data_IF_500226210249
#
_entry.id   IF_500226210249
#
_cell.length_a   1.000
_cell.length_b   1.000
_cell.length_c   1.000
_cell.angle_alpha   90.00
_cell.angle_beta   90.00
_cell.angle_gamma   90.00
#
_symmetry.space_group_name_H-M   'P 1'
#
loop_
_entity.id
_entity.type
_entity.pdbx_description
1 polymer ?
#
# COMPACT_ATOMS: atom_id res chain seq x y z
N UNK A 1 7.21 -5.39 16.46
CA UNK A 1 8.19 -4.41 17.41
C UNK A 1 8.20 -3.10 16.46
N UNK A 2 8.03 -1.58 16.99
CA UNK A 2 8.23 -0.50 15.81
C UNK A 2 10.02 -0.17 15.71
N UNK A 3 10.09 0.72 14.76
CA UNK A 3 11.73 0.99 14.12
C UNK A 3 12.28 1.82 15.76
N UNK A 4 11.36 2.59 16.34
CA UNK A 4 11.53 3.46 17.55
C UNK A 4 12.44 2.60 18.58
N UNK A 5 10.99 1.70 18.67
CA UNK A 5 11.06 0.56 19.93
C UNK A 5 12.97 -0.45 19.71
N UNK A 6 13.13 -0.71 18.41
CA UNK A 6 14.45 -1.29 18.33
C UNK A 6 15.35 -0.74 18.24
N UNK A 7 15.41 0.66 18.36
CA UNK A 7 16.36 1.46 18.07
C UNK A 7 16.72 2.18 20.22
N UNK A 8 15.68 2.11 20.41
CA UNK A 8 15.84 2.15 21.87
C UNK A 8 15.80 1.16 22.66
N UNK A 9 15.74 -0.18 22.63
CA UNK A 9 16.05 -1.36 23.07
C UNK A 9 18.01 -1.92 22.59
N UNK A 10 18.18 -1.65 21.86
CA UNK A 10 19.81 -1.11 21.31
C UNK A 10 20.60 -0.60 22.09
N UNK A 11 19.98 0.73 22.03
CA UNK A 11 20.90 1.55 22.86
C UNK A 11 20.99 1.11 24.74
N UNK A 12 19.96 0.73 24.82
CA UNK A 12 20.16 0.16 26.11
C UNK A 12 20.59 -1.07 26.05
N UNK A 13 20.73 -1.57 25.66
CA UNK A 13 21.44 -3.05 25.35
C UNK A 13 23.24 -2.49 25.08
N UNK A 14 23.73 -1.62 24.79
CA UNK A 14 24.83 -1.38 24.77
C UNK A 14 25.44 -0.91 26.07
N UNK A 15 24.44 0.16 26.75
CA UNK A 15 24.46 0.80 27.43
C UNK A 15 24.92 -0.16 29.19
N UNK A 16 24.07 -1.27 28.82
CA UNK A 16 23.94 -2.75 30.18
C UNK A 16 25.12 -3.25 29.79
N UNK A 17 25.76 -3.43 28.38
CA UNK A 17 27.15 -3.97 27.76
C UNK A 17 27.63 -3.59 28.16
N UNK A 18 27.95 -1.80 28.17
CA UNK A 18 29.41 -1.32 28.88
C UNK A 18 29.34 -1.04 29.96
N UNK A 19 28.44 -0.98 31.30
CA UNK A 19 27.94 -1.05 32.24
C UNK A 19 28.68 -2.59 32.81
N UNK A 20 29.13 -3.25 31.93
CA UNK A 20 30.04 -4.68 32.42
C UNK A 20 28.44 -5.62 33.12
N UNK A 21 27.30 -5.76 32.83
CA UNK A 21 25.79 -6.45 33.32
C UNK A 21 26.32 -8.38 32.23
N UNK A 22 26.03 -9.33 32.53
CA UNK A 22 25.77 -10.28 32.28
C UNK A 22 24.19 -10.55 31.36
N UNK A 23 24.90 -11.20 29.73
CA UNK A 23 23.87 -11.61 29.18
C UNK A 23 22.58 -11.73 29.88
N UNK A 24 22.26 -12.64 30.84
CA UNK A 24 21.49 -13.40 31.19
C UNK A 24 20.70 -11.81 32.52
N UNK A 25 21.17 -10.84 32.79
CA UNK A 25 20.68 -10.09 33.85
C UNK A 25 20.30 -8.96 32.60
N UNK A 26 20.67 -8.76 31.25
CA UNK A 26 20.72 -7.98 30.34
C UNK A 26 19.15 -8.46 29.83
N UNK A 27 19.16 -9.66 29.70
CA UNK A 27 17.72 -10.19 29.11
C UNK A 27 16.53 -10.15 29.72
N UNK A 28 16.30 -9.90 30.69
CA UNK A 28 15.65 -10.04 32.35
C UNK A 28 15.87 -8.09 32.52
N UNK A 29 16.11 -7.10 32.19
CA UNK A 29 16.23 -6.18 32.33
C UNK A 29 15.24 -5.57 30.80
N UNK A 30 15.79 -5.86 30.12
CA UNK A 30 14.76 -5.39 28.91
C UNK A 30 14.03 -6.53 28.66
N UNK A 31 13.36 -7.62 28.91
CA UNK A 31 12.53 -8.55 28.61
C UNK A 31 12.63 -8.80 27.37
N UNK A 32 13.60 -9.17 26.84
CA UNK A 32 13.52 -9.88 25.69
C UNK A 32 13.68 -11.41 25.95
N UNK A 33 13.97 -11.96 24.86
CA UNK A 33 14.31 -13.28 24.68
C UNK A 33 15.74 -13.28 24.47
N UNK A 34 16.59 -14.50 25.04
CA UNK A 34 17.85 -14.64 24.69
C UNK A 34 18.67 -14.95 23.07
N UNK A 35 17.68 -15.55 22.19
CA UNK A 35 18.00 -15.10 21.28
C UNK A 35 18.07 -14.12 20.51
N UNK A 36 16.87 -13.06 21.07
CA UNK A 36 16.90 -12.01 20.21
C UNK A 36 18.46 -10.77 21.26
N UNK A 37 18.33 -11.23 22.55
CA UNK A 37 19.37 -10.61 22.70
C UNK A 37 20.59 -11.12 22.27
N UNK A 38 20.83 -12.34 22.15
CA UNK A 38 22.35 -12.52 21.60
C UNK A 38 22.24 -11.91 19.59
N UNK A 39 21.19 -11.81 18.94
CA UNK A 39 20.69 -11.24 17.54
C UNK A 39 21.54 -9.21 17.55
N UNK A 40 21.32 -8.65 18.60
CA UNK A 40 21.42 -7.57 18.53
C UNK A 40 22.78 -7.20 20.04
N UNK A 41 23.53 -8.44 20.37
CA UNK A 41 24.63 -8.10 21.46
C UNK A 41 25.73 -7.52 20.84
N UNK A 42 26.14 -7.94 18.92
CA UNK A 42 27.74 -7.70 18.71
C UNK A 42 26.91 -7.53 17.74
N UNK A 43 26.04 -6.56 17.43
CA UNK A 43 25.81 -5.66 16.09
C UNK A 43 26.24 -4.45 16.54
N UNK A 44 26.73 -3.78 15.38
CA UNK A 44 27.06 -2.37 14.98
C UNK A 44 25.60 -1.10 14.73
N UNK A 45 25.96 -0.19 14.73
CA UNK A 45 24.79 0.79 14.60
C UNK A 45 24.56 0.76 13.03
N UNK A 46 25.26 0.43 12.26
CA UNK A 46 24.92 -0.09 10.34
C UNK A 46 24.30 -1.26 10.47
N UNK A 47 24.80 -2.36 11.22
CA UNK A 47 23.94 -3.47 11.20
C UNK A 47 22.68 -3.51 11.37
N UNK A 48 22.22 -2.62 12.11
CA UNK A 48 20.89 -2.22 13.12
C UNK A 48 19.98 -1.78 12.10
N UNK A 49 20.35 -0.33 11.62
CA UNK A 49 19.90 0.47 10.70
C UNK A 49 19.33 -0.89 9.74
N UNK A 50 20.05 -1.43 9.27
CA UNK A 50 19.99 -2.48 8.43
C UNK A 50 18.64 -3.67 8.58
N UNK A 51 18.62 -3.88 9.95
CA UNK A 51 18.07 -4.67 10.00
C UNK A 51 16.56 -4.13 10.28
N UNK A 52 16.26 -3.13 10.93
CA UNK A 52 15.08 -2.43 11.12
C UNK A 52 14.69 -1.66 10.07
N UNK A 53 15.51 -1.10 9.11
CA UNK A 53 14.76 -0.81 7.98
C UNK A 53 14.16 -1.82 7.08
N UNK A 54 14.77 -3.35 7.11
CA UNK A 54 14.53 -4.39 6.47
C UNK A 54 13.11 -5.05 7.29
N UNK A 55 12.86 -4.84 8.31
CA UNK A 55 11.70 -5.13 8.80
C UNK A 55 10.56 -4.10 8.64
N UNK A 56 10.81 -3.20 7.98
CA UNK A 56 9.80 -2.15 7.36
C UNK A 56 9.50 -2.38 6.06
N UNK A 57 10.21 -3.12 5.67
CA UNK A 57 10.27 -3.50 3.49
C UNK A 57 10.77 -4.78 3.56
N UNK A 58 9.55 -5.41 3.94
CA UNK A 58 8.60 -6.24 3.83
C UNK A 58 8.36 -6.40 2.37
N UNK A 59 8.92 -6.87 1.25
CA UNK A 59 9.17 -6.90 -0.36
C UNK A 59 7.49 -6.88 -0.52
N UNK A 60 6.61 -5.95 -0.78
CA UNK A 60 5.66 -5.37 -1.12
C UNK A 60 5.12 -6.60 -2.67
N UNK A 61 4.48 -7.41 -2.47
CA UNK A 61 3.84 -8.00 -3.77
C UNK A 61 3.65 -6.87 -5.08
N UNK A 62 3.46 -5.47 -5.24
CA UNK A 62 3.79 -4.46 -5.75
C UNK A 62 5.20 -4.28 -6.72
N UNK A 63 6.14 -4.68 -5.73
CA UNK A 63 7.67 -4.49 -5.73
C UNK A 63 7.94 -5.02 -7.37
N UNK A 64 7.33 -6.40 -7.67
CA UNK A 64 7.48 -7.15 -9.15
C UNK A 64 7.31 -5.74 -10.12
N UNK A 65 6.43 -4.80 -10.17
CA UNK A 65 6.32 -3.76 -11.24
C UNK A 65 6.26 -2.74 -10.51
N UNK A 66 7.48 -2.25 -9.65
CA UNK A 66 8.21 -1.21 -9.27
C UNK A 66 8.33 0.19 -10.38
N UNK A 67 9.07 -0.15 -10.85
CA UNK A 67 9.98 0.60 -12.46
C UNK A 67 8.27 1.26 -13.23
N UNK A 68 8.00 0.59 -13.51
CA UNK A 68 6.51 0.64 -13.91
C UNK A 68 5.64 1.05 -14.06
N UNK A 69 5.25 1.02 -12.58
CA UNK A 69 4.70 1.99 -11.38
C UNK A 69 5.11 3.32 -11.46
N UNK A 70 6.43 3.47 -10.95
CA UNK A 70 6.92 4.66 -10.85
C UNK A 70 6.97 5.55 -12.02
N UNK A 71 7.54 4.55 -13.39
CA UNK A 71 7.18 5.18 -14.95
C UNK A 71 6.33 6.05 -15.56
N UNK A 72 4.82 5.30 -14.66
CA UNK A 72 3.23 5.78 -14.89
C UNK A 72 3.21 7.04 -14.15
N UNK A 73 4.20 6.94 -12.79
CA UNK A 73 3.67 8.33 -12.01
C UNK A 73 4.36 9.37 -12.26
N UNK A 74 5.62 9.44 -12.88
CA UNK A 74 6.42 10.12 -13.42
C UNK A 74 6.15 10.73 -14.40
N UNK A 75 5.44 10.27 -15.88
CA UNK A 75 4.40 10.56 -17.11
C UNK A 75 3.20 11.11 -16.61
N UNK A 76 2.85 10.88 -15.94
CA UNK A 76 1.37 11.10 -15.20
C UNK A 76 1.11 11.32 -13.80
N UNK A 77 1.23 12.25 -13.18
CA UNK A 77 1.48 12.39 -11.63
C UNK A 77 0.09 12.47 -11.04
N UNK A 78 -0.93 12.63 -12.09
CA UNK A 78 -2.51 12.43 -11.44
C UNK A 78 -3.32 11.07 -11.88
N UNK A 79 -2.70 10.04 -12.73
CA UNK A 79 -3.03 9.10 -13.10
C UNK A 79 -3.47 8.41 -12.02
N UNK A 80 -5.24 7.79 -12.42
CA UNK A 80 -5.86 7.01 -11.32
C UNK A 80 -5.20 5.54 -11.12
N UNK A 81 -5.55 4.98 -9.61
CA UNK A 81 -4.76 3.97 -9.56
C UNK A 81 -5.70 2.56 -9.96
N UNK A 82 -6.92 2.69 -10.63
CA UNK A 82 -7.84 2.04 -11.38
C UNK A 82 -6.85 1.78 -12.77
N UNK A 83 -6.42 2.43 -13.50
CA UNK A 83 -5.65 2.32 -14.56
C UNK A 83 -4.27 1.96 -14.31
N UNK A 84 -3.72 2.29 -13.42
CA UNK A 84 -2.54 1.52 -12.83
C UNK A 84 -2.37 0.10 -12.84
N UNK A 85 -3.55 -0.49 -12.66
CA UNK A 85 -4.40 -1.69 -12.05
C UNK A 85 -4.27 -2.41 -13.38
N UNK A 86 -5.41 -1.74 -14.00
CA UNK A 86 -5.60 -2.38 -15.60
C UNK A 86 -4.09 -2.53 -16.20
N UNK A 87 -3.19 -1.86 -16.65
CA UNK A 87 -2.00 -2.06 -16.77
C UNK A 87 -1.11 -2.92 -16.78
N UNK A 88 -0.90 -3.36 -15.12
CA UNK A 88 -0.47 -4.38 -14.55
C UNK A 88 -1.07 -5.53 -14.46
N UNK A 89 -2.56 -5.76 -14.88
CA UNK A 89 -2.88 -6.80 -15.29
C UNK A 89 -2.73 -7.87 -16.68
N UNK A 90 -2.46 -6.26 -17.29
CA UNK A 90 -2.12 -6.71 -18.79
C UNK A 90 -0.44 -7.16 -18.98
N UNK A 91 0.07 -6.71 -18.08
CA UNK A 91 1.58 -6.99 -17.87
C UNK A 91 1.91 -8.59 -17.69
N UNK A 92 0.74 -8.30 -16.44
CA UNK A 92 0.89 -10.23 -15.64
C UNK A 92 -0.19 -11.22 -16.27
N UNK A 93 -0.59 -10.92 -17.45
CA UNK A 93 -1.83 -11.51 -17.94
C UNK A 93 -2.82 -12.36 -17.58
N UNK A 94 -2.90 -11.42 -16.65
CA UNK A 94 -4.06 -11.72 -15.47
C UNK A 94 -3.90 -11.11 -14.36
N UNK A 95 -4.12 -12.26 -13.24
CA UNK A 95 -4.07 -11.27 -11.70
C UNK A 95 -2.64 -11.33 -11.40
N UNK A 96 -2.56 -10.31 -11.18
CA UNK A 96 -0.76 -9.82 -10.72
C UNK A 96 -0.51 -10.57 -9.10
N UNK A 97 -1.31 -10.68 -8.36
CA UNK A 97 -0.87 -11.44 -7.04
C UNK A 97 -1.43 -10.86 -6.24
N UNK A 98 -1.84 -9.71 -6.53
CA UNK A 98 -2.11 -8.79 -5.64
C UNK A 98 -3.66 -7.99 -5.58
N UNK A 99 -4.50 -7.15 -4.57
CA UNK A 99 -5.63 -6.48 -5.21
C UNK A 99 -5.34 -4.94 -5.56
N UNK A 100 -6.22 -4.49 -5.95
CA UNK A 100 -6.15 -2.88 -6.39
C UNK A 100 -5.97 -1.91 -5.46
N UNK A 101 -6.32 -2.40 -4.30
CA UNK A 101 -6.44 -1.65 -2.97
C UNK A 101 -4.72 -1.67 -2.29
N UNK A 102 -3.91 -2.74 -2.46
CA UNK A 102 -3.06 -2.98 -2.25
C UNK A 102 -2.04 -2.18 -2.87
N UNK A 103 -2.07 -2.21 -4.58
CA UNK A 103 -1.76 -1.00 -5.33
C UNK A 103 -1.93 0.26 -5.12
N UNK A 104 -2.85 0.74 -4.51
CA UNK A 104 -3.85 2.42 -4.03
C UNK A 104 -2.34 2.67 -2.86
N UNK A 105 -1.68 1.65 -1.58
CA UNK A 105 -1.14 1.58 -0.93
C UNK A 105 0.46 1.85 -1.36
N UNK A 106 0.53 0.88 -2.15
CA UNK A 106 1.84 1.01 -2.94
C UNK A 106 1.98 2.29 -3.59
N UNK A 107 1.18 3.20 -4.22
CA UNK A 107 1.13 4.32 -5.06
C UNK A 107 1.41 4.83 -4.26
N UNK A 108 0.69 5.18 -3.18
CA UNK A 108 1.01 6.33 -1.99
C UNK A 108 2.12 5.98 -1.25
N UNK A 109 2.72 5.26 -1.18
CA UNK A 109 4.32 5.05 -0.52
C UNK A 109 4.77 5.64 -1.68
N UNK A 110 4.90 5.27 -2.60
CA UNK A 110 5.62 5.71 -3.81
C UNK A 110 5.36 7.27 -4.15
N UNK A 111 4.27 8.04 -3.49
CA UNK A 111 4.26 8.97 -3.94
C UNK A 111 5.16 10.29 -2.52
N UNK A 112 5.30 9.05 -1.76
CA UNK A 112 5.48 9.83 -0.08
C UNK A 112 7.23 9.50 -0.28
N UNK A 113 7.64 8.85 -0.84
CA UNK A 113 9.12 8.52 -1.03
C UNK A 113 9.53 8.99 -2.29
N UNK A 114 9.19 9.14 -3.73
CA UNK A 114 9.65 9.91 -4.43
C UNK A 114 9.06 11.31 -4.82
N UNK A 115 8.30 12.12 -3.39
CA UNK A 115 7.59 13.21 -3.70
C UNK A 115 6.73 14.06 -4.61
N UNK A 116 6.22 12.99 -5.25
CA UNK A 116 5.31 13.24 -6.00
C UNK A 116 4.39 14.09 -5.85
N UNK A 117 3.78 15.07 -6.00
CA UNK A 117 2.41 15.85 -5.70
C UNK A 117 1.55 15.12 -6.50
N UNK A 118 0.60 14.96 -5.74
CA UNK A 118 -0.75 14.69 -6.14
C UNK A 118 -1.60 16.16 -6.31
N UNK A 119 -1.64 16.77 -7.43
CA UNK A 119 -2.64 17.79 -7.53
C UNK A 119 -3.95 17.15 -7.14
N UNK A 120 -4.56 17.93 -5.86
CA UNK A 120 -6.16 17.18 -6.06
C UNK A 120 -6.72 17.84 -7.06
N UNK A 121 -7.32 17.28 -8.03
CA UNK A 121 -8.68 17.72 -8.79
C UNK A 121 -9.39 17.44 -7.33
N UNK A 122 -9.97 17.87 -6.96
CA UNK A 122 -11.41 18.42 -6.24
C UNK A 122 -12.16 17.85 -7.67
N UNK A 123 -12.53 17.04 -7.33
CA UNK A 123 -13.87 16.65 -8.05
C UNK A 123 -14.66 18.12 -8.36
N UNK A 124 -14.49 19.11 -9.44
CA UNK A 124 -15.38 19.64 -10.05
C UNK A 124 -16.47 18.55 -10.66
N UNK A 125 -17.09 17.78 -10.54
CA UNK A 125 -18.20 17.31 -10.82
C UNK A 125 -19.37 18.50 -10.66
N UNK A 126 -19.13 20.03 -11.55
CA UNK A 126 -20.28 20.38 -11.68
C UNK A 126 -21.11 19.64 -12.57
N UNK A 127 -22.28 18.90 -12.31
CA UNK A 127 -23.07 18.64 -12.96
C UNK A 127 -23.46 19.40 -14.21
N UNK A 128 -23.64 19.11 -15.37
CA UNK A 128 -23.49 19.72 -16.43
C UNK A 128 -25.49 19.93 -16.22
N UNK A 129 -25.45 21.32 -16.24
CA UNK A 129 -26.52 21.87 -16.09
C UNK A 129 -27.53 20.82 -17.09
N UNK A 130 -28.68 20.18 -16.47
CA UNK A 130 -30.11 19.47 -17.23
C UNK A 130 -30.49 20.49 -18.25
N UNK A 131 -30.47 19.32 -19.79
CA UNK A 131 -30.52 20.32 -21.07
C UNK A 131 -32.29 20.45 -20.97
N UNK A 132 -32.80 21.53 -21.14
CA UNK A 132 -34.28 21.57 -21.25
C UNK A 132 -35.78 21.12 -21.10
N UNK A 133 -36.59 20.79 -20.46
CA UNK A 133 -37.54 19.71 -20.42
C UNK A 133 -38.27 20.07 -21.43
N UNK A 134 -38.22 18.50 -22.23
CA UNK A 134 -39.00 18.57 -23.63
C UNK A 134 -39.19 17.66 -24.02
N UNK A 135 -38.81 16.29 -24.16
CA UNK A 135 -38.57 15.16 -24.78
C UNK A 135 -38.19 13.79 -24.32
N UNK A 136 -38.55 13.45 -23.54
CA UNK A 136 -38.62 11.65 -23.24
C UNK A 136 -39.74 11.27 -23.96
N UNK A 137 -39.44 10.45 -25.06
CA UNK A 137 -40.28 9.31 -25.58
C UNK A 137 -40.43 8.24 -24.54
N UNK A 138 -41.74 8.07 -24.12
CA UNK A 138 -41.80 6.75 -23.71
C UNK A 138 -42.10 5.64 -24.59
N UNK A 139 -41.30 4.55 -24.37
CA UNK A 139 -40.74 3.05 -25.10
C UNK A 139 -41.79 2.53 -24.16
N UNK A 140 -43.13 2.01 -24.72
CA UNK A 140 -43.64 1.17 -24.30
C UNK A 140 -43.63 -0.59 -25.06
N UNK A 141 -43.63 -1.21 -23.68
CA UNK A 141 -43.08 -2.53 -24.08
C UNK A 141 -44.08 -3.52 -23.38
N UNK A 142 -45.77 -3.05 -24.41
CA UNK A 142 -46.68 -3.75 -24.08
C UNK A 142 -46.43 -5.78 -24.71
N UNK A 143 -46.28 -6.63 -23.49
CA UNK A 143 -46.14 -7.90 -23.80
C UNK A 143 -47.47 -8.36 -23.29
N UNK A 144 -48.48 -8.58 -24.85
CA UNK A 144 -50.05 -8.74 -24.37
C UNK A 144 -49.68 -10.45 -24.38
N UNK A 145 -49.84 -11.51 -23.40
CA UNK A 145 -50.45 -12.39 -22.94
C UNK A 145 -51.81 -12.43 -22.82
N UNK A 146 -52.63 -13.06 -23.79
CA UNK A 146 -54.15 -13.94 -23.46
C UNK A 146 -54.06 -14.60 -25.02
N UNK A 147 -55.17 -15.60 -24.64
CA UNK A 147 -55.79 -16.61 -25.28
C UNK A 147 -57.13 -16.15 -25.87
N UNK A 148 -57.04 -16.81 -27.25
CA UNK A 148 -58.72 -17.49 -27.71
C UNK A 148 -59.91 -17.02 -27.18
N UNK A 149 -60.76 -16.72 -27.97
CA UNK A 149 -61.89 -17.17 -28.36
C UNK A 149 -62.44 -17.04 -29.72
N UNK A 150 -62.64 -17.82 -31.00
CA UNK A 150 -64.02 -18.38 -31.26
C UNK A 150 -64.79 -17.31 -32.25
N UNK A 151 -64.95 -17.66 -33.49
CA UNK A 151 -65.76 -18.18 -34.18
C UNK A 151 -65.42 -19.68 -35.30
#
# INVERSE_FOLDING_TARGET
MSKVNGYKMYIQLQQLKEMGFSKSHIARKLKISRPTLNKYYDLSLEEIDEILESMNTRAKKADKYHDEILDLLKKHPNILSSVIYDRIEELAQGYPGFTEGTLRNYIRYLRKEHDIPRSRHTRDYEAVEDPAMGQQMQADMGENGSTKQMN
#
